data_IF_022249944890
#
_entry.id   IF_022249944890
#
_cell.length_a   1.000
_cell.length_b   1.000
_cell.length_c   1.000
_cell.angle_alpha   90.00
_cell.angle_beta   90.00
_cell.angle_gamma   90.00
#
_symmetry.space_group_name_H-M   'P 1'
#
loop_
_entity.id
_entity.type
_entity.pdbx_description
1 polymer ?
#
# COMPACT_ATOMS: atom_id res chain seq x y z
N UNK A 1 11.35 -8.38 20.84
CA UNK A 1 10.54 -9.04 19.47
C UNK A 1 9.49 -8.07 18.82
N UNK A 2 9.02 -6.94 19.34
CA UNK A 2 7.74 -6.30 18.74
C UNK A 2 8.63 -5.44 18.10
N UNK A 3 10.07 -4.56 18.22
CA UNK A 3 10.79 -3.97 17.03
C UNK A 3 11.23 -4.85 15.67
N UNK A 4 11.32 -5.66 15.94
CA UNK A 4 11.88 -6.94 15.36
C UNK A 4 10.21 -7.38 14.29
N UNK A 5 9.62 -7.37 14.73
CA UNK A 5 7.71 -7.91 13.89
C UNK A 5 7.66 -6.41 13.59
N UNK A 6 7.93 -5.53 13.89
CA UNK A 6 7.69 -4.09 13.31
C UNK A 6 8.47 -4.04 11.92
N UNK A 7 9.74 -4.09 11.83
CA UNK A 7 10.64 -4.69 10.77
C UNK A 7 10.33 -5.61 9.87
N UNK A 8 9.51 -6.89 10.50
CA UNK A 8 9.00 -7.62 9.67
C UNK A 8 7.37 -7.13 8.97
N UNK A 9 7.04 -6.48 9.16
CA UNK A 9 6.01 -6.24 8.51
C UNK A 9 6.01 -5.56 7.46
N UNK A 10 5.08 -4.80 6.83
CA UNK A 10 4.80 -4.19 5.40
C UNK A 10 5.63 -2.55 5.96
N UNK A 11 6.49 -2.51 5.53
CA UNK A 11 7.27 -0.84 6.57
C UNK A 11 6.94 0.04 5.21
N UNK A 12 6.47 -0.42 4.51
CA UNK A 12 6.06 0.71 3.07
C UNK A 12 4.86 1.77 4.04
N UNK A 13 3.89 1.11 4.68
CA UNK A 13 2.50 1.98 5.01
C UNK A 13 3.60 2.85 5.93
N UNK A 14 4.36 2.48 7.37
CA UNK A 14 4.75 4.31 7.66
C UNK A 14 6.01 4.38 6.97
N UNK A 15 6.89 4.35 6.45
CA UNK A 15 7.30 4.65 5.64
C UNK A 15 6.83 6.49 4.65
N UNK A 16 5.97 5.33 3.96
CA UNK A 16 5.29 6.40 3.36
C UNK A 16 4.05 7.35 4.38
N UNK A 17 3.27 6.91 5.20
CA UNK A 17 3.02 7.92 6.14
C UNK A 17 4.10 8.65 6.98
N UNK A 18 5.09 8.69 7.05
CA UNK A 18 6.29 9.56 7.59
C UNK A 18 6.69 10.73 6.19
N UNK A 19 6.73 10.15 4.87
CA UNK A 19 7.33 11.19 3.79
C UNK A 19 6.09 11.85 3.60
N UNK A 20 4.77 11.29 3.71
CA UNK A 20 3.39 12.33 3.22
C UNK A 20 3.17 12.95 4.64
N UNK A 21 3.98 12.65 5.77
CA UNK A 21 3.54 13.69 6.81
C UNK A 21 4.69 15.05 7.04
N UNK A 22 6.15 14.57 6.06
CA UNK A 22 7.14 14.91 6.39
C UNK A 22 6.94 16.60 4.94
N UNK A 23 6.15 15.96 3.68
CA UNK A 23 6.04 16.56 2.39
C UNK A 23 5.20 18.05 2.84
N UNK A 24 3.63 17.09 3.46
CA UNK A 24 2.95 18.17 3.70
C UNK A 24 2.84 18.86 5.04
N UNK A 25 3.47 18.78 5.83
CA UNK A 25 4.06 19.68 6.68
C UNK A 25 5.10 20.65 6.30
N UNK A 26 6.18 20.16 5.30
CA UNK A 26 6.84 20.82 4.64
C UNK A 26 6.64 22.40 3.26
N UNK A 27 5.17 21.70 3.08
CA UNK A 27 4.76 22.18 1.62
C UNK A 27 4.56 23.72 1.39
N UNK A 28 5.09 24.48 2.66
CA UNK A 28 4.95 25.97 2.85
C UNK A 28 6.47 26.60 2.53
N UNK A 29 7.29 25.75 3.17
CA UNK A 29 8.36 26.19 3.95
C UNK A 29 9.59 26.38 2.67
N UNK A 30 10.11 27.39 2.73
CA UNK A 30 11.20 28.12 2.38
C UNK A 30 12.55 26.89 1.88
N UNK A 31 12.54 26.38 3.14
CA UNK A 31 13.21 24.63 2.94
C UNK A 31 13.10 23.93 1.81
N UNK A 32 12.07 23.84 0.41
CA UNK A 32 11.63 23.36 -0.91
C UNK A 32 12.86 23.72 -1.37
N UNK A 33 13.62 24.84 -1.87
CA UNK A 33 14.60 25.26 -1.95
C UNK A 33 15.91 24.27 -2.14
N UNK A 34 15.78 24.18 -0.52
CA UNK A 34 16.89 23.48 -0.06
C UNK A 34 16.90 21.70 -0.42
N UNK A 35 16.06 20.97 -0.64
CA UNK A 35 15.68 19.87 -1.33
C UNK A 35 16.62 19.44 -3.14
N UNK A 36 16.67 20.88 -4.05
CA UNK A 36 17.14 20.88 -5.08
C UNK A 36 18.78 20.74 -4.67
N UNK A 37 19.70 20.89 -3.82
CA UNK A 37 20.79 20.89 -3.46
C UNK A 37 21.63 19.65 -3.31
N UNK A 38 22.58 19.42 -4.03
CA UNK A 38 23.16 18.10 -4.62
C UNK A 38 23.36 17.36 -3.05
N UNK A 39 23.87 18.09 -2.23
CA UNK A 39 23.99 17.14 -0.71
C UNK A 39 22.87 16.73 -0.85
N UNK A 40 21.09 17.14 -0.83
CA UNK A 40 20.18 16.70 -0.05
C UNK A 40 19.83 15.64 -1.58
N UNK A 41 20.47 15.63 -2.27
CA UNK A 41 20.56 14.37 -3.37
C UNK A 41 21.64 12.99 -3.33
N UNK A 42 22.25 13.62 -2.87
CA UNK A 42 23.47 12.58 -2.42
C UNK A 42 22.96 11.88 -0.75
N UNK A 43 22.57 12.54 0.00
CA UNK A 43 21.56 12.30 0.99
C UNK A 43 20.63 11.14 1.00
N UNK A 44 19.83 11.78 0.17
CA UNK A 44 18.51 11.05 -0.59
C UNK A 44 19.34 9.35 -1.16
N UNK A 45 20.57 9.38 -2.30
CA UNK A 45 20.82 8.73 -2.47
C UNK A 45 21.72 7.70 -2.07
N UNK A 46 21.91 7.89 -0.90
CA UNK A 46 22.76 7.07 0.65
C UNK A 46 21.40 6.43 1.17
N UNK A 47 20.78 7.33 1.13
CA UNK A 47 19.33 6.15 2.23
C UNK A 47 18.49 5.37 0.92
N UNK A 48 18.58 6.17 -0.17
CA UNK A 48 18.39 5.03 -1.12
C UNK A 48 19.11 3.72 -1.15
N UNK A 49 20.41 3.96 -1.58
CA UNK A 49 21.40 2.70 -1.36
C UNK A 49 21.27 1.92 -0.12
N UNK A 50 21.01 2.47 0.73
CA UNK A 50 21.34 1.62 2.04
C UNK A 50 19.88 1.27 2.61
N UNK A 51 18.82 1.55 1.61
CA UNK A 51 17.41 0.80 1.49
C UNK A 51 17.22 -0.63 0.73
N UNK A 52 18.19 -0.16 -0.32
CA UNK A 52 17.84 -0.93 -1.40
C UNK A 52 18.89 -1.81 -0.87
N UNK A 53 20.00 -2.09 -0.64
CA UNK A 53 20.94 -2.49 -0.20
C UNK A 53 20.62 -3.54 1.13
N UNK A 54 19.64 -3.04 1.74
CA UNK A 54 19.46 -3.56 3.23
C UNK A 54 18.64 -5.30 2.90
N UNK A 55 17.81 -4.92 2.09
CA UNK A 55 16.64 -6.25 2.01
C UNK A 55 17.50 -7.02 1.39
N UNK A 56 18.04 -7.53 0.20
CA UNK A 56 19.10 -8.28 0.17
C UNK A 56 20.51 -8.90 1.15
N UNK A 57 20.87 -8.11 2.40
CA UNK A 57 21.43 -8.24 3.35
C UNK A 57 20.66 -9.15 4.29
N UNK A 58 19.49 -8.53 4.44
CA UNK A 58 18.18 -9.74 5.15
C UNK A 58 18.49 -10.87 4.71
N UNK A 59 18.06 -11.04 3.53
CA UNK A 59 17.95 -12.48 2.98
C UNK A 59 19.23 -13.12 3.21
N UNK A 60 20.55 -12.79 2.93
CA UNK A 60 21.52 -13.48 3.05
C UNK A 60 21.43 -13.85 4.36
N UNK A 61 21.36 -12.93 5.47
CA UNK A 61 21.59 -13.45 6.76
C UNK A 61 20.91 -14.53 7.29
N UNK A 62 19.32 -14.41 6.57
CA UNK A 62 18.28 -15.32 7.11
C UNK A 62 18.39 -16.83 6.75
N UNK A 63 18.62 -16.87 5.03
CA UNK A 63 18.88 -18.24 4.35
C UNK A 63 20.31 -18.48 4.73
N UNK A 64 21.68 -18.16 5.47
CA UNK A 64 22.72 -18.56 5.81
C UNK A 64 23.70 -18.51 4.36
N UNK A 65 23.10 -17.97 3.24
CA UNK A 65 23.59 -18.09 2.10
C UNK A 65 24.32 -16.70 1.62
N UNK A 66 25.74 -16.61 1.28
CA UNK A 66 26.45 -15.20 1.48
C UNK A 66 25.81 -14.34 0.54
N UNK A 67 26.21 -12.83 0.53
CA UNK A 67 25.93 -11.55 0.33
C UNK A 67 25.91 -11.68 -1.52
N UNK A 68 27.01 -12.30 -1.65
CA UNK A 68 27.38 -12.44 -3.31
C UNK A 68 26.19 -13.36 -4.29
N UNK A 69 26.13 -14.19 -3.19
CA UNK A 69 25.31 -15.60 -3.99
C UNK A 69 23.76 -15.25 -3.83
N UNK A 70 23.39 -13.86 -2.79
CA UNK A 70 21.99 -13.37 -3.36
C UNK A 70 22.39 -12.29 -5.20
N UNK A 71 23.39 -11.94 -5.26
CA UNK A 71 23.58 -11.29 -6.82
C UNK A 71 23.87 -12.35 -7.61
N UNK A 72 24.41 -13.39 -7.50
CA UNK A 72 24.75 -14.33 -8.56
C UNK A 72 23.46 -15.21 -9.24
N UNK A 73 23.41 -14.93 -10.64
CA UNK A 73 22.55 -14.92 -11.78
C UNK A 73 21.44 -16.27 -11.75
N UNK A 74 22.14 -17.77 -11.17
CA UNK A 74 21.81 -19.13 -11.05
C UNK A 74 21.02 -19.05 -10.10
N UNK A 75 19.91 -17.73 -9.28
CA UNK A 75 18.95 -17.83 -8.54
C UNK A 75 18.46 -16.64 -9.29
N UNK A 76 18.17 -16.58 -10.01
CA UNK A 76 17.07 -14.73 -10.21
C UNK A 76 15.99 -14.53 -10.15
N UNK A 77 15.33 -15.72 -9.15
CA UNK A 77 13.89 -15.28 -8.44
C UNK A 77 14.46 -15.15 -6.99
N UNK A 78 15.98 -15.29 -6.65
CA UNK A 78 16.42 -14.88 -4.87
C UNK A 78 17.08 -13.16 -5.29
N UNK A 79 17.35 -13.06 -6.14
CA UNK A 79 17.61 -11.39 -6.61
C UNK A 79 16.39 -11.10 -7.12
N UNK A 80 15.29 -11.37 -7.49
CA UNK A 80 14.10 -10.54 -7.82
C UNK A 80 13.17 -10.40 -6.58
N UNK A 81 13.22 -11.43 -5.66
CA UNK A 81 12.84 -11.23 -3.92
C UNK A 81 13.50 -10.27 -3.29
N UNK A 82 14.51 -10.04 -3.60
CA UNK A 82 15.24 -9.07 -3.06
C UNK A 82 14.90 -7.74 -3.10
N UNK A 83 14.04 -7.79 -4.11
CA UNK A 83 14.00 -6.05 -4.77
C UNK A 83 12.28 -6.05 -4.95
N UNK A 84 11.19 -5.26 -4.78
CA UNK A 84 10.22 -4.82 -4.74
C UNK A 84 9.52 -5.05 -6.55
N UNK A 85 10.44 -3.52 -6.92
CA UNK A 85 10.34 -3.26 -8.64
C UNK A 85 10.71 -4.43 -9.09
N UNK A 86 11.48 -5.38 -9.42
CA UNK A 86 11.69 -6.79 -10.11
C UNK A 86 10.89 -7.58 -9.85
N UNK A 87 10.50 -7.79 -8.78
CA UNK A 87 9.17 -9.02 -8.35
C UNK A 87 7.63 -8.56 -9.29
N UNK A 88 7.68 -7.39 -8.83
CA UNK A 88 6.34 -6.45 -9.96
C UNK A 88 6.22 -6.99 -11.10
N UNK A 89 7.66 -6.86 -11.95
CA UNK A 89 7.69 -6.84 -13.19
C UNK A 89 7.64 -8.45 -13.67
N UNK A 90 8.68 -9.24 -12.93
CA UNK A 90 8.21 -10.65 -13.31
C UNK A 90 6.85 -11.24 -12.91
N UNK A 91 6.48 -10.79 -12.12
CA UNK A 91 4.41 -11.28 -11.98
C UNK A 91 3.95 -10.52 -12.84
N UNK A 92 3.91 -9.36 -13.77
CA UNK A 92 3.16 -8.95 -14.60
C UNK A 92 3.76 -9.90 -15.85
N UNK A 93 5.06 -10.25 -16.19
CA UNK A 93 5.34 -11.14 -17.50
C UNK A 93 4.87 -12.70 -16.78
N UNK A 94 5.21 -13.34 -15.83
CA UNK A 94 4.64 -14.79 -15.80
C UNK A 94 3.24 -14.71 -15.54
N UNK A 95 2.54 -13.94 -14.68
CA UNK A 95 0.90 -14.20 -15.00
C UNK A 95 0.05 -14.32 -16.24
N UNK A 96 0.89 -13.71 -17.40
CA UNK A 96 0.46 -13.66 -19.04
C UNK A 96 0.67 -14.82 -19.51
N UNK A 97 2.38 -15.06 -19.10
CA UNK A 97 2.98 -16.67 -19.25
C UNK A 97 2.69 -17.63 -19.03
N UNK A 98 2.16 -17.68 -17.94
CA UNK A 98 1.79 -19.20 -17.14
C UNK A 98 0.28 -19.13 -17.87
N UNK A 99 -0.66 -18.36 -18.35
CA UNK A 99 -2.11 -18.15 -18.53
C UNK A 99 -2.79 -18.56 -17.13
N UNK A 100 -2.19 -17.82 -16.41
CA UNK A 100 -2.95 -17.51 -14.70
C UNK A 100 -3.95 -17.12 -14.92
N UNK A 101 -5.13 -17.92 -14.66
CA UNK A 101 -6.42 -17.36 -14.29
C UNK A 101 -7.06 -17.11 -12.94
N UNK A 102 -8.00 -16.12 -12.74
CA UNK A 102 -8.64 -15.80 -11.33
C UNK A 102 -10.27 -15.76 -11.90
N UNK A 103 -10.91 -16.34 -11.17
CA UNK A 103 -12.53 -16.37 -11.49
C UNK A 103 -13.12 -14.74 -11.10
N UNK A 104 -13.54 -14.59 -12.04
CA UNK A 104 -14.56 -13.06 -12.21
C UNK A 104 -15.44 -12.80 -10.52
N UNK A 105 -15.95 -13.72 -10.42
CA UNK A 105 -16.97 -14.06 -9.30
C UNK A 105 -15.87 -13.97 -7.58
N UNK A 106 -14.89 -14.54 -7.85
CA UNK A 106 -13.81 -14.60 -6.74
C UNK A 106 -13.05 -12.99 -6.56
N UNK A 107 -12.83 -12.04 -7.76
CA UNK A 107 -12.92 -11.01 -7.70
C UNK A 107 -13.82 -9.87 -7.03
N UNK A 108 -14.84 -10.28 -7.18
CA UNK A 108 -15.99 -9.43 -6.45
C UNK A 108 -16.24 -9.83 -5.18
N UNK A 109 -16.79 -10.69 -4.95
CA UNK A 109 -16.78 -11.50 -3.36
C UNK A 109 -15.79 -11.16 -2.51
N UNK A 110 -14.27 -11.18 -3.00
CA UNK A 110 -13.16 -10.91 -2.19
C UNK A 110 -12.78 -9.91 -2.22
N UNK A 111 -13.12 -8.82 -3.23
CA UNK A 111 -12.97 -7.16 -3.16
C UNK A 111 -14.35 -6.67 -2.32
N UNK A 112 -15.47 -7.00 -2.24
CA UNK A 112 -16.98 -6.54 -1.54
C UNK A 112 -16.70 -6.79 -0.10
N UNK A 113 -16.38 -8.31 -0.01
CA UNK A 113 -15.87 -8.43 1.56
C UNK A 113 -14.68 -7.52 2.44
N UNK A 114 -13.98 -6.48 1.55
CA UNK A 114 -13.46 -5.89 2.44
C UNK A 114 -14.10 -4.59 2.87
N UNK A 115 -15.28 -4.18 2.14
CA UNK A 115 -16.28 -3.34 2.96
C UNK A 115 -17.01 -3.58 4.18
N UNK A 116 -17.09 -4.83 4.48
CA UNK A 116 -17.72 -5.28 5.67
C UNK A 116 -16.30 -5.07 7.23
N UNK A 117 -17.13 -4.32 7.87
CA UNK A 117 -15.92 -4.14 9.40
C UNK A 117 -15.21 -5.26 9.74
N UNK A 118 -15.86 -6.34 9.86
CA UNK A 118 -15.09 -7.69 10.15
C UNK A 118 -15.21 -8.91 8.98
N UNK A 119 -14.37 -9.32 8.23
CA UNK A 119 -14.78 -10.17 6.95
C UNK A 119 -14.62 -11.47 7.10
N UNK A 120 -13.94 -11.55 8.14
CA UNK A 120 -13.47 -13.04 8.71
C UNK A 120 -14.70 -13.70 9.97
N UNK A 121 -15.25 -12.70 10.29
CA UNK A 121 -16.69 -13.57 11.07
C UNK A 121 -17.85 -14.25 10.03
N UNK A 122 -17.68 -13.63 8.52
CA UNK A 122 -18.15 -14.43 7.32
C UNK A 122 -17.33 -15.43 6.24
N UNK A 123 -16.07 -15.89 6.92
CA UNK A 123 -15.17 -16.63 6.08
C UNK A 123 -14.40 -16.49 5.44
N UNK A 124 -14.15 -14.98 5.20
CA UNK A 124 -13.75 -13.98 4.56
C UNK A 124 -12.00 -13.56 4.77
N UNK A 125 -11.37 -14.80 5.47
CA UNK A 125 -9.73 -14.37 5.58
C UNK A 125 -9.24 -14.30 4.54
N UNK A 126 -8.99 -14.46 3.65
CA UNK A 126 -7.61 -14.80 2.75
C UNK A 126 -8.07 -13.75 1.49
N UNK A 127 -7.39 -12.79 1.07
CA UNK A 127 -6.72 -12.62 -0.51
C UNK A 127 -6.84 -13.78 -1.07
N UNK A 128 -7.96 -14.15 -1.78
CA UNK A 128 -7.42 -15.10 -2.71
C UNK A 128 -6.53 -15.26 -4.03
N UNK A 129 -6.48 -14.18 -4.37
CA UNK A 129 -5.78 -13.67 -5.79
C UNK A 129 -4.16 -14.37 -5.25
N UNK A 130 -3.53 -13.33 -4.43
CA UNK A 130 -2.53 -13.23 -3.01
C UNK A 130 -2.00 -14.78 -2.98
N UNK A 131 -3.36 -15.48 -2.64
CA UNK A 131 -2.72 -17.19 -2.74
C UNK A 131 -2.78 -18.06 -3.57
N UNK A 132 -3.34 -17.59 -4.79
CA UNK A 132 -3.15 -17.99 -5.98
C UNK A 132 -1.60 -18.07 -6.13
N UNK A 133 -1.13 -16.51 -6.77
CA UNK A 133 0.05 -16.43 -7.40
C UNK A 133 1.17 -17.02 -6.19
N UNK A 134 1.02 -16.87 -4.70
CA UNK A 134 2.40 -17.83 -3.80
C UNK A 134 2.05 -19.50 -3.79
N UNK A 135 0.87 -19.94 -4.11
CA UNK A 135 0.87 -21.61 -4.95
C UNK A 135 1.76 -21.94 -6.84
N UNK A 136 1.42 -20.82 -7.17
CA UNK A 136 1.78 -21.25 -8.67
C UNK A 136 2.80 -20.31 -9.11
N UNK A 137 3.43 -18.73 -8.80
CA UNK A 137 4.70 -18.23 -8.91
C UNK A 137 5.65 -18.13 -7.97
N UNK A 138 5.28 -17.86 -6.58
CA UNK A 138 5.83 -17.30 -5.49
C UNK A 138 6.08 -17.91 -4.59
N UNK A 139 5.73 -19.14 -4.01
CA UNK A 139 6.13 -20.16 -3.22
C UNK A 139 6.57 -19.46 -1.60
N UNK A 140 7.70 -18.44 -2.36
CA UNK A 140 8.34 -17.84 -0.96
C UNK A 140 8.30 -16.46 -0.31
N UNK A 141 7.21 -16.02 -1.36
CA UNK A 141 6.87 -14.14 -1.20
C UNK A 141 6.06 -14.52 0.02
N UNK A 142 6.21 -13.14 1.23
CA UNK A 142 5.52 -12.68 2.10
C UNK A 142 3.84 -12.30 1.40
N UNK A 143 3.14 -12.45 2.15
CA UNK A 143 1.67 -11.56 2.40
C UNK A 143 1.62 -10.25 2.21
N UNK A 144 1.58 -9.55 0.74
CA UNK A 144 1.41 -8.43 0.85
C UNK A 144 2.16 -8.17 -0.70
N UNK A 145 3.28 -8.97 -1.05
CA UNK A 145 4.29 -8.80 -1.94
C UNK A 145 4.05 -9.81 -3.15
N UNK A 146 3.16 -10.87 -2.96
CA UNK A 146 2.78 -11.71 -4.23
C UNK A 146 1.44 -10.87 -4.77
N UNK A 147 1.56 -9.97 -5.26
CA UNK A 147 0.51 -9.73 -5.96
C UNK A 147 0.55 -8.87 -6.63
N UNK A 148 -0.39 -8.18 -8.02
CA UNK A 148 0.04 -7.07 -8.56
C UNK A 148 -1.31 -6.34 -8.76
N UNK A 149 -2.35 -5.64 -9.23
CA UNK A 149 -3.14 -4.67 -9.64
C UNK A 149 -3.41 -5.55 -11.24
N UNK A 150 -2.67 -4.82 -11.89
CA UNK A 150 -2.86 -4.70 -12.97
C UNK A 150 -2.87 -6.90 -13.40
N UNK A 151 -1.81 -7.43 -12.90
CA UNK A 151 -1.98 -8.97 -13.08
C UNK A 151 -2.83 -9.31 -12.79
N UNK A 152 -3.60 -8.71 -11.78
CA UNK A 152 -4.68 -9.23 -11.49
C UNK A 152 -6.06 -8.78 -12.18
N UNK A 153 -6.22 -7.79 -12.55
CA UNK A 153 -7.26 -8.00 -13.89
C UNK A 153 -7.27 -8.36 -15.39
N UNK A 154 -5.51 -8.64 -15.19
CA UNK A 154 -5.25 -9.87 -16.47
C UNK A 154 -5.43 -11.37 -15.89
N UNK A 155 -5.40 -11.72 -14.87
CA UNK A 155 -5.82 -12.80 -14.51
C UNK A 155 -7.43 -13.27 -14.75
N UNK A 156 -8.10 -12.21 -14.36
CA UNK A 156 -9.84 -12.48 -14.30
C UNK A 156 -10.50 -11.87 -15.89
N UNK A 157 -9.61 -10.90 -16.68
CA UNK A 157 -10.55 -10.81 -18.04
C UNK A 157 -9.67 -10.24 -19.16
N UNK A 158 -8.27 -11.21 -19.01
CA UNK A 158 -6.91 -10.72 -19.78
C UNK A 158 -6.55 -9.52 -20.16
N UNK A 159 -6.52 -8.86 -21.43
CA UNK A 159 -6.30 -7.67 -21.90
C UNK A 159 -7.45 -6.89 -21.52
N UNK A 160 -8.79 -6.88 -21.64
CA UNK A 160 -9.74 -6.40 -21.33
C UNK A 160 -9.70 -6.08 -19.89
N UNK A 161 -9.47 -6.58 -19.16
CA UNK A 161 -9.61 -6.44 -17.73
C UNK A 161 -8.43 -5.43 -17.87
N UNK A 162 -7.21 -5.22 -17.81
CA UNK A 162 -6.41 -4.41 -17.28
C UNK A 162 -6.13 -3.29 -18.22
N UNK A 163 -7.27 -2.78 -18.97
CA UNK A 163 -7.62 -1.90 -19.51
C UNK A 163 -8.76 -0.95 -18.96
N UNK A 164 -9.88 -2.02 -18.35
CA UNK A 164 -10.71 -1.85 -17.29
C UNK A 164 -10.24 -1.17 -16.13
N UNK A 165 -9.47 -2.19 -15.23
CA UNK A 165 -8.68 -2.38 -14.17
C UNK A 165 -7.79 -0.51 -14.09
N UNK A 166 -6.96 -0.85 -15.53
CA UNK A 166 -6.53 0.72 -15.51
C UNK A 166 -7.14 2.24 -15.52
N UNK A 167 -8.61 1.62 -15.90
CA UNK A 167 -9.45 2.94 -15.74
C UNK A 167 -9.95 3.47 -14.72
N UNK A 168 -10.14 2.09 -14.00
CA UNK A 168 -10.57 2.17 -12.56
C UNK A 168 -9.85 2.86 -11.69
N UNK A 169 -8.52 2.89 -11.67
CA UNK A 169 -7.68 3.08 -10.87
C UNK A 169 -7.23 4.55 -11.33
N UNK A 170 -7.27 5.10 -12.98
CA UNK A 170 -7.27 6.34 -13.10
C UNK A 170 -8.37 7.18 -12.56
N UNK A 171 -9.10 7.04 -12.72
CA UNK A 171 -10.82 7.20 -12.11
C UNK A 171 -10.63 7.81 -11.11
N UNK A 172 -10.04 6.52 -10.27
CA UNK A 172 -9.98 6.92 -8.70
C UNK A 172 -8.95 7.74 -8.32
N UNK A 173 -7.94 7.84 -9.02
CA UNK A 173 -6.87 8.97 -8.58
C UNK A 173 -7.50 9.97 -9.15
N UNK A 174 -7.98 10.42 -10.14
CA UNK A 174 -8.89 11.55 -10.45
C UNK A 174 -9.79 12.32 -8.72
N UNK A 175 -10.70 11.28 -8.75
CA UNK A 175 -11.70 11.19 -8.25
C UNK A 175 -10.77 11.73 -6.91
N UNK A 176 -9.75 11.37 -6.12
CA UNK A 176 -9.47 11.18 -4.85
C UNK A 176 -8.87 12.59 -4.75
N UNK A 177 -7.77 13.62 -6.50
CA UNK A 177 -7.57 14.22 -6.10
C UNK A 177 -8.68 15.45 -6.33
N UNK A 178 -9.54 15.57 -6.66
CA UNK A 178 -10.45 16.66 -6.94
C UNK A 178 -11.33 16.38 -6.01
N UNK A 179 -11.23 15.80 -4.71
CA UNK A 179 -11.48 15.40 -3.48
C UNK A 179 -10.59 16.31 -2.50
N UNK A 180 -9.75 15.94 -2.97
CA UNK A 180 -8.47 16.98 -1.73
C UNK A 180 -8.48 18.26 -1.65
N UNK A 181 -8.79 18.57 -3.26
CA UNK A 181 -8.49 20.13 -3.75
C UNK A 181 -9.83 20.82 -2.82
N UNK A 182 -10.84 20.10 -2.39
CA UNK A 182 -12.18 20.35 -2.31
C UNK A 182 -12.48 20.41 -0.82
N UNK A 183 -11.47 19.74 0.01
CA UNK A 183 -11.54 19.25 1.43
C UNK A 183 -11.11 20.12 2.55
N UNK A 184 -11.17 19.94 3.51
CA UNK A 184 -10.29 20.68 4.25
C UNK A 184 -10.44 19.72 5.79
N UNK A 185 -9.47 19.78 7.02
CA UNK A 185 -9.42 19.16 8.04
C UNK A 185 -9.08 17.87 7.77
N UNK A 186 -9.84 17.57 8.57
CA UNK A 186 -10.23 15.44 8.61
C UNK A 186 -10.44 15.17 7.77
N UNK A 187 -11.44 15.84 6.49
CA UNK A 187 -11.74 15.04 5.43
C UNK A 187 -10.51 15.30 4.04
N UNK A 188 -9.39 15.93 4.15
CA UNK A 188 -8.15 15.89 3.51
C UNK A 188 -7.24 15.14 3.86
N UNK A 189 -7.39 15.18 5.42
CA UNK A 189 -6.15 13.90 5.56
C UNK A 189 -7.06 12.22 5.34
N UNK A 190 -8.09 11.81 5.40
CA UNK A 190 -8.62 10.92 4.54
C UNK A 190 -8.06 10.60 3.24
N UNK A 191 -9.00 11.33 2.34
CA UNK A 191 -8.47 11.06 0.81
C UNK A 191 -6.83 11.11 0.52
N UNK A 192 -6.25 12.44 1.22
CA UNK A 192 -4.97 11.87 1.16
C UNK A 192 -3.76 10.49 1.29
N UNK A 193 -4.52 10.48 2.30
CA UNK A 193 -4.30 8.68 2.71
C UNK A 193 -4.95 7.50 2.05
N UNK A 194 -6.15 7.63 1.34
CA UNK A 194 -6.51 6.83 0.65
C UNK A 194 -5.87 7.11 -0.74
N UNK A 195 -5.50 8.50 -1.12
CA UNK A 195 -4.63 8.43 -2.35
C UNK A 195 -2.97 7.55 -2.49
N UNK A 196 -2.42 8.28 -1.22
CA UNK A 196 -1.23 7.55 -1.17
C UNK A 196 -1.24 6.28 -0.90
N UNK A 197 -2.43 5.15 -0.34
CA UNK A 197 -2.47 3.60 -0.53
C UNK A 197 -2.75 3.47 -2.19
N UNK A 198 -3.56 3.90 -2.58
CA UNK A 198 -3.88 3.62 -4.00
C UNK A 198 -2.63 3.81 -4.86
N UNK A 199 -1.70 5.15 -4.79
CA UNK A 199 -0.46 5.58 -5.41
C UNK A 199 0.49 4.71 -5.51
N UNK A 200 0.78 3.96 -3.99
CA UNK A 200 1.73 3.59 -3.95
C UNK A 200 1.11 1.74 -3.53
N UNK A 201 0.41 1.49 -3.66
CA UNK A 201 0.25 -0.12 -3.54
C UNK A 201 -0.42 -0.59 -4.54
N UNK A 202 -0.72 0.06 -5.77
CA UNK A 202 -1.78 -0.66 -7.02
C UNK A 202 -0.50 -1.38 -7.42
N UNK A 203 1.26 -1.17 -7.36
CA UNK A 203 1.88 -1.73 -8.52
C UNK A 203 2.47 -3.16 -7.04
N UNK A 204 1.44 -3.78 -6.48
CA UNK A 204 2.01 -4.37 -5.24
C UNK A 204 1.40 -5.38 -4.47
N UNK A 205 -0.09 -4.86 -4.68
CA UNK A 205 -1.14 -5.65 -4.02
C UNK A 205 -2.46 -5.77 -5.31
N UNK A 206 -3.16 -7.13 -4.85
CA UNK A 206 -4.91 -6.74 -5.64
C UNK A 206 -5.51 -6.02 -5.03
N UNK A 207 -6.98 -5.94 -5.86
CA UNK A 207 -7.92 -4.65 -5.72
C UNK A 207 -8.44 -5.01 -4.28
N UNK A 208 -8.41 -6.01 -3.39
CA UNK A 208 -9.03 -6.75 -2.48
C UNK A 208 -8.02 -6.33 -1.11
N UNK A 209 -6.62 -6.37 -1.70
CA UNK A 209 -5.67 -6.02 -0.57
C UNK A 209 -5.62 -4.62 -0.61
N UNK A 210 -5.60 -3.87 -1.87
CA UNK A 210 -5.53 -2.05 -1.28
C UNK A 210 -7.21 -2.11 -0.43
N UNK A 211 -7.67 -2.54 -1.02
CA UNK A 211 -8.96 -2.25 -0.08
C UNK A 211 -9.25 -2.43 1.12
N UNK A 212 -8.53 -3.88 1.49
CA UNK A 212 -8.42 -3.88 3.02
C UNK A 212 -7.15 -3.33 4.07
N UNK A 213 -6.21 -2.01 2.93
CA UNK A 213 -5.48 -1.32 3.27
C UNK A 213 -6.40 -0.12 3.76
N UNK A 214 -7.17 0.16 2.81
CA UNK A 214 -8.08 1.03 2.96
C UNK A 214 -9.40 1.59 4.11
N UNK A 215 -9.47 -0.18 4.41
CA UNK A 215 -10.79 -0.31 5.49
C UNK A 215 -10.10 -0.12 6.92
N UNK A 216 -9.18 0.18 7.72
CA UNK A 216 -9.11 0.69 8.90
C UNK A 216 -9.35 2.07 8.65
N UNK A 217 -8.62 2.63 7.45
CA UNK A 217 -8.73 4.73 7.63
C UNK A 217 -10.43 4.60 7.01
N UNK A 218 -10.82 4.29 6.46
CA UNK A 218 -12.08 4.83 6.50
C UNK A 218 -12.61 4.41 7.72
N UNK A 219 -12.80 3.33 8.09
CA UNK A 219 -13.56 2.99 9.79
C UNK A 219 -13.12 3.83 10.97
N UNK A 220 -12.03 4.29 10.72
CA UNK A 220 -11.17 5.03 12.10
C UNK A 220 -11.78 6.36 11.84
N UNK A 221 -12.23 7.15 10.17
CA UNK A 221 -12.53 8.45 10.12
C UNK A 221 -13.93 8.17 10.57
N UNK A 222 -14.80 6.83 10.03
CA UNK A 222 -16.25 7.17 10.46
C UNK A 222 -16.15 7.30 11.78
N UNK A 223 -15.67 6.67 12.97
CA UNK A 223 -15.97 6.57 14.33
C UNK A 223 -15.79 8.10 14.75
N UNK A 224 -14.51 8.59 14.07
CA UNK A 224 -14.30 10.08 14.38
C UNK A 224 -15.67 10.95 13.95
N UNK A 225 -16.22 10.40 12.79
CA UNK A 225 -16.84 11.53 12.48
C UNK A 225 -18.68 11.27 12.70
N UNK A 226 -18.60 10.15 13.23
CA UNK A 226 -20.30 9.64 13.64
C UNK A 226 -20.19 9.32 15.64
N UNK A 227 -19.47 9.43 16.11
CA UNK A 227 -18.99 9.09 17.34
C UNK A 227 -18.16 10.44 17.82
N UNK A 228 -17.48 10.86 17.89
CA UNK A 228 -16.92 11.87 18.07
C UNK A 228 -17.39 13.65 18.21
N UNK A 229 -17.26 14.19 16.77
CA UNK A 229 -17.52 15.24 16.29
C UNK A 229 -19.12 15.81 17.27
N UNK A 230 -20.54 14.47 16.95
CA UNK A 230 -21.45 15.04 17.49
C UNK A 230 -21.52 14.94 18.78
N UNK A 231 -20.70 14.12 19.87
CA UNK A 231 -20.38 14.40 21.24
C UNK A 231 -19.77 15.44 21.74
N UNK A 232 -18.95 15.62 20.96
CA UNK A 232 -18.18 17.18 21.67
C UNK A 232 -19.32 18.09 20.79
N UNK A 233 -19.82 18.42 19.96
CA UNK A 233 -20.89 19.63 19.84
C UNK A 233 -21.75 19.43 20.64
N UNK A 234 -22.28 18.33 21.15
CA UNK A 234 -23.33 18.66 22.47
C UNK A 234 -22.58 18.65 23.75
N UNK A 235 -21.64 18.60 23.94
CA UNK A 235 -20.91 18.85 25.18
C UNK A 235 -20.80 20.43 25.32
N UNK A 236 -20.57 20.69 24.35
CA UNK A 236 -20.09 22.25 23.92
C UNK A 236 -21.27 23.00 23.94
N UNK A 237 -22.70 22.56 23.82
CA UNK A 237 -23.69 22.76 24.32
C UNK A 237 -24.31 22.80 25.84
N UNK A 238 -23.74 21.78 26.42
CA UNK A 238 -24.66 21.48 27.98
C UNK A 238 -23.34 22.15 28.68
N UNK A 239 -22.11 23.03 28.38
CA UNK A 239 -21.83 23.44 28.98
C UNK A 239 -21.12 25.26 28.61
N UNK A 240 -22.64 26.18 28.10
CA UNK A 240 -21.94 27.42 28.14
C UNK A 240 -21.11 27.84 28.80
N UNK A 241 -20.37 28.42 28.04
CA UNK A 241 -19.15 29.19 28.98
C UNK A 241 -19.22 29.92 30.55
N UNK A 242 -18.97 28.84 30.88
CA UNK A 242 -18.63 29.24 32.83
C UNK A 242 -17.09 29.96 32.69
N UNK A 243 -16.74 31.37 33.11
CA UNK A 243 -15.60 31.95 32.96
C UNK A 243 -15.30 32.60 31.91
N UNK A 244 -16.00 34.06 31.77
CA UNK A 244 -15.31 35.44 31.50
C UNK A 244 -15.74 36.18 32.73
N UNK A 245 -14.47 36.04 33.69
CA UNK A 245 -14.59 37.40 34.43
C UNK A 245 -12.93 37.18 34.64
#
# INVERSE_FOLDING_TARGET
>A
MIVINMIAGDRTTPVVAVVGVIVTLSWGMPIFRAVFSIKAWFGAALVLAVIFLAKPFYIAVKTGVSFSSVFDSTSTMAFQSGWEAFQTHELLERVPALGVSYPAWDTLRDSMAQLLVMPSAFGFDRTGYNELIQTQIISYATYGLASDFLAHWWSTFGLVGVVAGGMVYGFSLIFLNNRILRSWGTGFFLFTMLAAILGVYAHRNSPENILALMRPIVLAYAVVWLGILPLHTAYRRIMPSRIQT
#
